data_IF_029654927753
#
_entry.id   IF_029654927753
#
_cell.length_a   1.000
_cell.length_b   1.000
_cell.length_c   1.000
_cell.angle_alpha   90.00
_cell.angle_beta   90.00
_cell.angle_gamma   90.00
#
_symmetry.space_group_name_H-M   'P 1'
#
loop_
_entity.id
_entity.type
_entity.pdbx_description
1 polymer ?
#
# COMPACT_ATOMS: atom_id res chain seq x y z
N UNK A 1 -33.74 -33.61 17.66
CA UNK A 1 -33.61 -34.68 16.24
C UNK A 1 -34.82 -33.79 15.59
N UNK A 2 -34.91 -33.06 14.38
CA UNK A 2 -36.01 -33.48 13.47
C UNK A 2 -35.78 -32.03 12.16
N UNK A 3 -35.40 -32.86 11.12
CA UNK A 3 -35.43 -31.81 9.98
C UNK A 3 -36.99 -31.51 9.37
N UNK A 4 -37.22 -30.67 9.05
CA UNK A 4 -37.74 -30.60 7.68
C UNK A 4 -37.23 -29.54 6.77
N UNK A 5 -36.43 -29.80 5.41
CA UNK A 5 -36.99 -30.08 4.18
C UNK A 5 -38.25 -29.45 3.68
N UNK A 6 -38.33 -28.03 3.09
CA UNK A 6 -39.03 -27.62 2.66
C UNK A 6 -38.25 -26.93 1.41
N UNK A 7 -37.94 -27.09 0.38
CA UNK A 7 -38.38 -27.97 -0.86
C UNK A 7 -39.17 -26.77 -1.75
N UNK A 8 -38.79 -26.46 -2.87
CA UNK A 8 -39.25 -26.06 -3.69
C UNK A 8 -40.16 -24.25 -4.12
N UNK A 9 -39.32 -23.54 -5.03
CA UNK A 9 -39.70 -22.99 -6.26
C UNK A 9 -38.82 -21.64 -6.29
N UNK A 10 -37.96 -21.45 -7.82
CA UNK A 10 -38.19 -21.64 -9.13
C UNK A 10 -38.58 -20.15 -9.39
N UNK A 11 -38.13 -19.68 -9.42
CA UNK A 11 -38.06 -18.06 -10.33
C UNK A 11 -36.40 -18.04 -10.54
N UNK A 12 -35.55 -18.15 -12.07
CA UNK A 12 -35.89 -18.18 -13.31
C UNK A 12 -36.80 -16.62 -13.59
N UNK A 13 -35.84 -15.66 -13.41
CA UNK A 13 -35.88 -14.69 -14.16
C UNK A 13 -34.34 -13.89 -15.17
N UNK A 14 -34.17 -14.40 -16.07
CA UNK A 14 -33.64 -14.37 -17.31
C UNK A 14 -33.55 -13.05 -17.63
N UNK A 15 -32.70 -11.73 -19.03
CA UNK A 15 -32.81 -11.23 -19.51
C UNK A 15 -31.76 -9.90 -18.66
N UNK A 16 -31.38 -9.45 -19.30
CA UNK A 16 -30.78 -9.25 -20.97
C UNK A 16 -30.31 -7.90 -21.37
N UNK A 17 -28.41 -8.06 -21.78
CA UNK A 17 -27.94 -7.01 -22.73
C UNK A 17 -28.00 -6.30 -22.49
N UNK A 18 -25.98 -5.35 -23.66
CA UNK A 18 -25.82 -4.42 -23.11
C UNK A 18 -25.10 -3.36 -22.60
N UNK A 19 -23.89 -3.20 -22.70
CA UNK A 19 -23.08 -2.31 -24.05
C UNK A 19 -21.21 -2.60 -23.62
N UNK A 20 -20.76 -3.26 -24.72
CA UNK A 20 -19.37 -2.83 -24.91
C UNK A 20 -19.06 -1.75 -25.67
N UNK A 21 -18.21 -0.73 -24.88
CA UNK A 21 -17.57 0.20 -25.74
C UNK A 21 -16.40 0.17 -25.77
N UNK A 22 -15.83 -0.50 -27.31
CA UNK A 22 -14.28 -0.13 -27.46
C UNK A 22 -14.13 1.91 -27.64
N UNK A 23 -12.73 1.72 -27.01
CA UNK A 23 -12.14 3.32 -27.45
C UNK A 23 -10.63 2.60 -27.26
N UNK A 24 -10.18 2.85 -28.77
CA UNK A 24 -8.76 3.03 -28.83
C UNK A 24 -8.65 4.39 -28.71
N UNK A 25 -7.62 4.76 -28.04
CA UNK A 25 -6.94 5.99 -27.68
C UNK A 25 -5.95 6.60 -27.04
N UNK A 26 -4.90 6.35 -27.87
CA UNK A 26 -3.95 6.33 -27.59
C UNK A 26 -3.56 7.83 -28.03
N UNK A 27 -3.15 8.94 -27.37
CA UNK A 27 -2.41 10.12 -28.02
C UNK A 27 -1.07 9.84 -27.40
N UNK A 28 0.06 9.96 -28.16
CA UNK A 28 1.65 10.38 -27.84
C UNK A 28 1.37 11.65 -28.79
N UNK A 29 2.16 13.00 -27.96
CA UNK A 29 2.41 13.84 -28.37
C UNK A 29 3.78 14.49 -27.88
N UNK A 30 4.64 14.97 -28.19
CA UNK A 30 6.18 15.02 -28.06
C UNK A 30 6.12 17.04 -28.24
N UNK A 31 7.02 16.83 -26.88
CA UNK A 31 7.85 18.26 -27.25
C UNK A 31 7.53 19.79 -27.73
N UNK A 32 8.14 20.80 -26.93
CA UNK A 32 8.23 22.28 -27.46
C UNK A 32 8.89 22.94 -26.19
N UNK A 33 10.17 23.33 -25.69
CA UNK A 33 10.78 23.96 -25.20
C UNK A 33 10.61 24.83 -24.30
N UNK A 34 11.65 26.05 -24.13
CA UNK A 34 12.56 26.26 -24.18
C UNK A 34 13.70 27.01 -22.83
N UNK A 35 14.57 26.46 -22.71
CA UNK A 35 15.69 27.79 -22.56
C UNK A 35 16.75 27.85 -20.57
N UNK A 36 17.65 27.35 -20.96
CA UNK A 36 18.45 27.80 -19.93
C UNK A 36 18.61 29.17 -19.83
N UNK A 37 19.32 29.63 -18.50
CA UNK A 37 20.13 29.62 -17.67
C UNK A 37 19.85 29.48 -16.07
N UNK A 38 20.78 29.56 -15.54
CA UNK A 38 21.37 29.93 -14.08
C UNK A 38 21.45 29.31 -12.84
N UNK A 39 22.08 28.48 -12.54
CA UNK A 39 22.82 28.87 -11.14
C UNK A 39 22.58 29.71 -10.39
N UNK A 40 22.27 28.72 -8.65
CA UNK A 40 22.06 30.13 -7.70
C UNK A 40 21.94 28.58 -6.65
N UNK A 41 22.96 28.81 -5.62
CA UNK A 41 23.51 27.92 -4.55
C UNK A 41 22.72 28.07 -2.97
N UNK A 42 22.46 27.28 -2.52
CA UNK A 42 22.46 26.58 -1.24
C UNK A 42 20.54 26.74 -1.09
N UNK A 43 20.35 25.62 -0.56
CA UNK A 43 21.08 24.67 0.70
C UNK A 43 20.86 23.46 0.79
N UNK A 44 21.33 22.44 1.34
CA UNK A 44 21.30 20.82 1.13
C UNK A 44 20.27 19.86 1.33
N UNK A 45 19.34 20.16 0.46
CA UNK A 45 18.73 18.86 0.56
C UNK A 45 18.71 17.67 0.13
N UNK A 46 19.18 16.39 0.76
CA UNK A 46 19.26 15.37 0.25
C UNK A 46 18.62 14.95 -1.05
N UNK A 47 19.35 14.48 -1.67
CA UNK A 47 19.00 13.99 -3.41
C UNK A 47 18.15 12.71 -3.05
N UNK A 48 17.42 12.43 -2.67
CA UNK A 48 16.26 11.40 -3.44
C UNK A 48 16.30 10.52 -4.57
N UNK A 49 17.21 9.95 -5.62
CA UNK A 49 17.39 10.08 -6.64
C UNK A 49 15.99 9.21 -6.83
N UNK A 50 15.20 9.58 -8.11
CA UNK A 50 14.43 9.31 -9.23
C UNK A 50 14.43 8.13 -9.66
N UNK A 51 13.38 7.10 -9.17
CA UNK A 51 12.71 6.13 -9.49
C UNK A 51 13.29 4.87 -10.37
N UNK A 52 12.67 3.82 -9.31
CA UNK A 52 12.74 2.14 -9.51
C UNK A 52 11.79 1.44 -8.85
N UNK A 53 10.51 1.72 -8.97
CA UNK A 53 9.28 1.11 -8.99
C UNK A 53 9.08 0.62 -7.43
N UNK A 54 10.15 1.35 -6.27
CA UNK A 54 10.68 0.72 -4.72
C UNK A 54 9.41 0.63 -4.09
N UNK A 55 9.41 -0.80 -3.33
CA UNK A 55 8.26 -0.96 -2.11
C UNK A 55 8.92 -0.55 -1.36
N UNK A 56 7.98 0.38 -0.14
CA UNK A 56 8.51 1.02 0.79
C UNK A 56 9.06 -0.08 1.94
N UNK A 57 10.18 0.37 1.70
CA UNK A 57 11.23 -0.79 3.18
C UNK A 57 10.78 -0.54 4.39
N UNK A 58 10.70 -1.73 5.52
CA UNK A 58 10.17 -0.93 6.99
C UNK A 58 11.86 -1.28 7.04
N UNK A 59 11.96 -0.63 8.68
CA UNK A 59 13.35 -1.26 9.22
C UNK A 59 12.28 -2.02 10.16
N UNK A 60 13.25 -3.37 10.03
CA UNK A 60 12.61 -4.43 10.97
C UNK A 60 12.90 -4.26 12.83
N UNK A 61 13.91 -3.58 12.85
CA UNK A 61 13.82 -2.84 14.00
C UNK A 61 13.18 -2.18 15.34
N UNK A 62 12.50 -1.80 14.30
CA UNK A 62 11.91 -0.06 14.74
C UNK A 62 10.17 -0.38 14.19
N UNK A 63 10.12 -1.20 12.71
CA UNK A 63 8.69 -0.55 12.34
C UNK A 63 8.50 0.44 11.54
N UNK A 64 9.32 1.35 11.62
CA UNK A 64 9.02 2.79 10.71
C UNK A 64 9.37 2.40 9.03
N UNK A 65 9.30 3.48 8.20
CA UNK A 65 9.97 3.54 6.99
C UNK A 65 11.44 3.92 7.18
N UNK A 66 12.36 2.75 6.31
CA UNK A 66 13.62 3.13 6.49
C UNK A 66 14.43 4.05 6.39
N UNK A 67 15.12 5.23 6.93
CA UNK A 67 15.26 6.50 6.77
C UNK A 67 14.27 7.18 6.94
N UNK A 68 13.50 7.52 7.20
CA UNK A 68 12.34 8.63 7.75
C UNK A 68 12.78 8.91 9.30
N UNK A 69 12.07 10.17 9.69
CA UNK A 69 12.59 10.89 10.44
C UNK A 69 12.35 10.26 11.56
N UNK A 70 11.58 9.56 11.84
CA UNK A 70 10.72 8.73 12.99
C UNK A 70 11.78 6.72 13.21
N UNK A 71 12.27 6.77 12.15
CA UNK A 71 13.36 5.37 12.25
C UNK A 71 14.00 5.17 13.14
N UNK A 72 13.76 4.57 13.80
CA UNK A 72 14.68 4.40 15.27
C UNK A 72 15.06 5.51 15.84
N UNK A 73 14.40 6.43 16.08
CA UNK A 73 14.66 7.48 16.98
C UNK A 73 13.94 7.36 18.66
N UNK A 74 14.85 7.90 19.36
CA UNK A 74 14.76 7.52 20.61
C UNK A 74 13.87 8.04 21.20
N UNK A 75 13.09 7.47 22.38
CA UNK A 75 12.18 8.05 23.28
C UNK A 75 11.06 7.33 22.28
N UNK A 76 10.65 6.61 21.35
CA UNK A 76 9.53 6.18 21.22
C UNK A 76 8.81 5.03 22.17
N UNK A 77 7.49 4.92 21.99
CA UNK A 77 6.80 3.98 22.87
C UNK A 77 7.14 2.62 22.24
N UNK A 78 7.29 1.35 22.66
CA UNK A 78 7.16 0.25 22.32
C UNK A 78 6.30 -0.39 22.09
N UNK A 79 5.69 -1.73 21.46
CA UNK A 79 4.16 -1.99 21.38
C UNK A 79 4.81 -3.39 22.35
N UNK A 80 3.89 -3.50 23.35
CA UNK A 80 4.53 -5.03 24.35
C UNK A 80 3.88 -6.36 23.54
N UNK A 81 3.73 -6.45 22.33
CA UNK A 81 3.31 -7.68 21.56
C UNK A 81 4.37 -8.01 21.25
N UNK A 82 4.34 -6.86 20.07
CA UNK A 82 5.83 -7.35 19.39
C UNK A 82 7.24 -6.94 19.49
N UNK A 83 6.94 -5.83 20.30
CA UNK A 83 8.62 -4.96 20.51
C UNK A 83 8.82 -3.97 19.41
N UNK A 84 7.87 -3.90 18.48
CA UNK A 84 8.26 -2.68 17.44
C UNK A 84 8.02 -1.37 18.21
N UNK A 85 8.09 -0.27 17.10
CA UNK A 85 7.02 0.97 17.56
C UNK A 85 5.81 1.03 18.03
N UNK A 86 5.20 1.17 18.87
CA UNK A 86 3.55 1.38 18.73
C UNK A 86 2.97 1.89 17.95
N UNK A 87 2.26 1.73 16.97
CA UNK A 87 1.19 2.45 15.48
C UNK A 87 2.24 2.87 14.52
N UNK A 88 3.45 2.47 14.51
CA UNK A 88 4.29 2.09 13.52
C UNK A 88 3.99 1.37 12.09
N UNK A 89 3.84 0.87 10.89
CA UNK A 89 3.72 0.43 9.82
C UNK A 89 3.87 -0.78 10.28
N UNK A 90 4.69 -0.96 10.68
CA UNK A 90 5.44 -2.41 11.41
C UNK A 90 4.81 -3.09 11.96
N UNK A 91 4.19 -2.06 13.31
CA UNK A 91 3.73 -2.28 14.41
C UNK A 91 2.56 -3.78 14.26
N UNK A 92 3.16 -5.05 14.92
CA UNK A 92 2.36 -6.42 14.96
C UNK A 92 2.54 -7.22 13.18
N UNK A 93 2.79 -6.40 12.44
CA UNK A 93 2.93 -6.42 11.00
C UNK A 93 3.80 -7.38 10.32
N UNK A 94 5.68 -6.73 10.90
CA UNK A 94 6.92 -7.98 10.62
C UNK A 94 7.02 -8.87 11.43
N UNK A 95 6.71 -9.87 10.83
CA UNK A 95 7.08 -11.46 11.53
C UNK A 95 8.10 -11.40 12.03
N UNK A 96 7.87 -11.96 13.15
CA UNK A 96 9.54 -12.04 14.39
C UNK A 96 10.23 -12.40 13.77
N UNK A 97 11.57 -11.93 13.54
CA UNK A 97 12.72 -13.17 12.62
C UNK A 97 13.52 -12.60 11.43
N UNK A 98 12.14 -11.31 10.62
CA UNK A 98 12.22 -11.24 9.46
C UNK A 98 13.82 -10.31 9.22
N UNK A 99 14.59 -10.86 8.31
CA UNK A 99 15.36 -10.33 7.87
C UNK A 99 15.16 -9.20 7.06
N UNK A 100 14.16 -8.92 6.01
CA UNK A 100 13.15 -7.85 5.70
C UNK A 100 12.20 -7.86 5.36
N UNK A 101 11.29 -6.37 5.48
CA UNK A 101 10.25 -5.56 5.47
C UNK A 101 9.89 -4.77 4.42
N UNK A 102 9.00 -5.06 3.25
CA UNK A 102 8.67 -4.43 2.63
C UNK A 102 7.12 -4.31 2.41
N UNK A 103 6.76 -2.99 1.82
CA UNK A 103 5.11 -2.88 1.92
C UNK A 103 5.35 -2.73 0.23
N UNK A 104 4.06 -3.95 -0.15
CA UNK A 104 3.46 -3.53 -1.79
C UNK A 104 2.74 -2.36 -1.80
N UNK A 105 3.68 -1.22 -2.96
CA UNK A 105 3.06 -0.17 -3.30
C UNK A 105 1.82 -0.46 -4.06
N UNK A 106 1.03 -1.31 -4.64
CA UNK A 106 -0.07 -1.24 -5.27
C UNK A 106 -1.23 -1.87 -3.91
N UNK A 107 -0.94 -2.42 -3.43
CA UNK A 107 -1.89 -3.02 -2.46
C UNK A 107 -2.15 -2.63 -0.64
N UNK A 108 -1.04 -1.96 -0.49
CA UNK A 108 -0.25 -1.63 1.08
C UNK A 108 0.15 -2.65 1.79
N UNK A 109 -0.22 -4.02 1.49
CA UNK A 109 0.38 -5.24 2.68
C UNK A 109 1.80 -5.40 2.52
N UNK A 110 2.14 -6.44 3.29
CA UNK A 110 3.48 -6.99 3.20
C UNK A 110 3.67 -7.63 2.18
N UNK A 111 4.68 -7.25 1.63
CA UNK A 111 5.09 -8.19 0.00
C UNK A 111 5.38 -9.40 0.28
N UNK A 112 4.60 -9.71 -0.73
CA UNK A 112 5.27 -11.58 -0.42
C UNK A 112 4.53 -12.42 0.90
N UNK A 113 3.69 -12.02 2.03
CA UNK A 113 2.24 -11.98 2.23
C UNK A 113 1.17 -13.26 1.74
N UNK A 114 1.18 -13.89 1.87
CA UNK A 114 -0.76 -14.60 1.25
C UNK A 114 -1.92 -13.38 1.17
N UNK A 115 -1.66 -11.95 1.89
CA UNK A 115 -2.79 -11.23 1.61
C UNK A 115 -2.31 -10.29 0.92
N UNK A 116 -1.20 -9.84 0.50
CA UNK A 116 -0.47 -9.06 -0.41
C UNK A 116 -1.18 -9.32 -1.73
N UNK A 117 -2.12 -8.21 -2.25
CA UNK A 117 -2.50 -8.23 -3.93
C UNK A 117 -3.43 -9.17 -3.61
N UNK A 118 -4.29 -10.16 -2.75
CA UNK A 118 -5.80 -10.82 -2.27
C UNK A 118 -6.75 -9.94 -2.75
N UNK A 119 -7.22 -10.48 -4.15
CA UNK A 119 -8.81 -9.79 -4.29
C UNK A 119 -9.89 -9.76 -2.79
N UNK A 120 -10.48 -9.17 -3.23
CA UNK A 120 -11.97 -9.19 -2.32
C UNK A 120 -11.21 -8.45 -1.33
N UNK A 121 -10.46 -7.41 -1.07
CA UNK A 121 -9.94 -6.57 0.10
C UNK A 121 -10.54 -5.55 0.28
N UNK A 122 -10.76 -4.76 1.53
CA UNK A 122 -11.63 -3.47 0.87
C UNK A 122 -10.61 -2.55 1.32
N UNK A 123 -10.64 -1.60 0.37
CA UNK A 123 -9.71 -0.45 -0.38
C UNK A 123 -9.98 0.87 1.06
N UNK A 124 -8.94 1.61 1.68
CA UNK A 124 -9.09 2.65 2.46
C UNK A 124 -9.63 3.81 1.16
N UNK A 125 -10.58 4.43 1.77
CA UNK A 125 -10.97 5.78 0.37
C UNK A 125 -9.74 6.92 0.67
N UNK A 126 -9.10 7.09 1.18
CA UNK A 126 -8.24 8.00 1.62
C UNK A 126 -7.05 7.99 0.65
N UNK A 127 -6.15 6.41 1.26
CA UNK A 127 -4.51 6.31 0.84
C UNK A 127 -5.20 5.23 -0.58
N UNK A 128 -5.92 4.76 -1.10
CA UNK A 128 -6.29 3.63 -2.11
C UNK A 128 -6.17 2.42 -1.50
N UNK A 129 -5.28 2.01 -0.52
CA UNK A 129 -4.22 1.01 0.25
C UNK A 129 -5.38 -0.10 0.55
N UNK A 130 -5.47 -1.22 1.32
CA UNK A 130 -6.23 -2.25 1.80
C UNK A 130 -6.22 -1.20 3.03
N UNK A 131 -7.35 -1.61 3.90
CA UNK A 131 -7.78 -0.80 4.73
C UNK A 131 -7.02 -1.55 5.91
N UNK A 132 -6.47 -0.89 6.84
CA UNK A 132 -5.76 -1.75 8.23
C UNK A 132 -4.49 -1.97 7.20
N UNK A 133 -3.84 -2.29 6.63
CA UNK A 133 -2.76 -2.52 5.94
C UNK A 133 -1.53 -1.79 6.71
N UNK A 134 -0.53 -2.07 6.28
CA UNK A 134 0.77 -1.73 6.68
C UNK A 134 0.66 -0.18 5.88
N UNK A 135 0.67 0.00 4.96
CA UNK A 135 0.44 0.89 3.48
C UNK A 135 -0.53 2.07 4.16
N UNK A 136 -1.67 1.31 4.23
CA UNK A 136 -2.74 2.24 4.67
C UNK A 136 -2.11 3.06 6.00
N UNK A 137 -1.64 2.38 7.33
CA UNK A 137 -1.40 2.78 8.56
C UNK A 137 -0.35 3.89 8.26
N UNK A 138 0.85 4.02 7.54
CA UNK A 138 1.78 4.64 6.56
C UNK A 138 1.41 6.01 6.54
N UNK A 139 0.08 6.44 6.07
CA UNK A 139 -0.71 7.61 5.39
C UNK A 139 -1.78 8.06 6.77
N UNK A 140 -1.79 7.48 7.84
CA UNK A 140 -2.58 8.45 9.25
C UNK A 140 -1.48 8.73 10.44
N UNK A 141 -0.38 8.92 9.71
CA UNK A 141 0.38 9.29 10.87
C UNK A 141 1.20 10.48 10.75
#
# INVERSE_FOLDING_TARGET
>A
MKSRKHIIKLVLSLTIISMVILGPGCSKSSDEGPTEPNTTKSDEKPTVKKESNSDFELCVKCGHVKGDNLCCKPGQTKCPDCGLVKGSPGCCNIPKGATSAAICIKCGQMKGSDLCCKPGQDKCSDCGFVKDSPGCKMFQI
#
